data_IF_225006636413
#
_entry.id   IF_225006636413
#
_cell.length_a   1.000
_cell.length_b   1.000
_cell.length_c   1.000
_cell.angle_alpha   90.00
_cell.angle_beta   90.00
_cell.angle_gamma   90.00
#
_symmetry.space_group_name_H-M   'P 1'
#
loop_
_entity.id
_entity.type
_entity.pdbx_description
1 polymer ?
#
# COMPACT_ATOMS: atom_id res chain seq x y z
N UNK A 1 -17.68 16.49 3.32
CA UNK A 1 -18.54 15.71 3.03
C UNK A 1 -17.78 14.46 3.31
N UNK A 2 -17.86 13.04 3.94
CA UNK A 2 -17.32 12.07 4.11
C UNK A 2 -17.91 11.42 3.00
N UNK A 3 -16.81 10.91 2.32
CA UNK A 3 -17.31 9.68 1.00
C UNK A 3 -16.05 8.26 2.00
N UNK A 4 -16.86 7.49 1.87
CA UNK A 4 -16.47 5.92 1.92
C UNK A 4 -16.77 5.14 0.71
N UNK A 5 -15.62 4.39 0.94
CA UNK A 5 -15.36 3.21 -0.20
C UNK A 5 -14.52 1.90 0.34
N UNK A 6 -15.44 0.63 -0.23
CA UNK A 6 -13.76 -0.70 0.21
C UNK A 6 -12.81 -0.70 -0.78
N UNK A 7 -12.44 0.33 -1.52
CA UNK A 7 -11.89 0.08 -2.43
C UNK A 7 -10.88 1.33 -2.45
N UNK A 8 -9.14 1.23 -2.01
CA UNK A 8 -8.32 2.20 -1.93
C UNK A 8 -8.09 2.91 -3.73
N UNK A 9 -8.26 2.26 -4.66
CA UNK A 9 -8.43 2.92 -6.11
C UNK A 9 -9.42 3.97 -6.26
N UNK A 10 -10.98 3.46 -5.61
CA UNK A 10 -12.00 4.81 -5.87
C UNK A 10 -11.34 5.84 -4.94
N UNK A 11 -10.61 5.61 -3.70
CA UNK A 11 -10.06 6.90 -2.94
C UNK A 11 -9.18 8.00 -3.83
N UNK A 12 -8.25 7.04 -4.34
CA UNK A 12 -6.90 7.74 -5.06
C UNK A 12 -7.96 8.40 -6.47
N UNK A 13 -8.54 7.69 -7.14
CA UNK A 13 -9.56 8.45 -8.07
C UNK A 13 -10.09 9.97 -7.60
N UNK A 14 -10.93 9.92 -6.22
CA UNK A 14 -11.45 11.07 -5.91
C UNK A 14 -10.67 12.00 -5.61
N UNK A 15 -9.20 11.67 -5.05
CA UNK A 15 -8.17 12.35 -4.79
C UNK A 15 -7.88 13.54 -6.07
N UNK A 16 -7.68 12.66 -6.75
CA UNK A 16 -6.73 12.91 -8.15
C UNK A 16 -7.44 13.53 -9.29
N UNK A 17 -9.22 13.94 -8.71
CA UNK A 17 -10.23 14.47 -9.40
C UNK A 17 -10.06 15.90 -8.32
N UNK A 18 -9.42 16.13 -7.14
CA UNK A 18 -10.01 17.11 -6.46
C UNK A 18 -11.18 16.96 -5.46
N UNK A 19 -12.02 15.66 -6.03
CA UNK A 19 -12.79 15.44 -4.53
C UNK A 19 -12.54 15.85 -3.43
N UNK A 20 -10.82 15.65 -2.92
CA UNK A 20 -11.06 15.47 -1.61
C UNK A 20 -9.20 15.16 -1.17
N UNK A 21 -9.18 15.04 0.22
CA UNK A 21 -7.63 14.64 0.33
C UNK A 21 -7.59 13.74 1.40
N UNK A 22 -6.82 12.32 1.68
CA UNK A 22 -6.70 11.23 1.82
C UNK A 22 -5.17 11.32 2.61
N UNK A 23 -5.28 10.49 3.45
CA UNK A 23 -3.71 9.45 4.08
C UNK A 23 -4.18 8.10 3.50
N UNK A 24 -2.78 7.74 2.95
CA UNK A 24 -2.58 6.17 2.68
C UNK A 24 -0.95 6.05 2.73
N UNK A 25 -1.19 4.91 2.94
CA UNK A 25 -0.07 4.22 3.46
C UNK A 25 1.31 4.03 1.58
N UNK A 26 2.25 4.57 2.35
CA UNK A 26 3.44 5.18 0.54
C UNK A 26 3.27 3.75 -0.13
N UNK A 27 3.19 2.44 0.11
CA UNK A 27 3.17 1.60 -0.67
C UNK A 27 1.87 1.52 -2.29
N UNK A 28 1.01 2.51 -2.14
CA UNK A 28 -0.31 2.71 -2.91
C UNK A 28 0.62 4.01 -3.45
N UNK A 29 1.10 4.27 -3.67
CA UNK A 29 1.71 5.74 -4.19
C UNK A 29 2.46 5.39 -5.25
N UNK A 30 1.64 6.31 -6.00
CA UNK A 30 1.77 5.92 -7.73
C UNK A 30 1.16 7.68 -8.41
N UNK A 31 1.76 8.44 -9.09
CA UNK A 31 1.88 9.66 -9.40
C UNK A 31 0.57 9.95 -9.93
N UNK A 32 -0.15 8.55 -10.75
CA UNK A 32 -0.92 8.76 -11.38
C UNK A 32 -2.62 8.10 -11.29
N UNK A 33 -3.60 8.34 -11.29
CA UNK A 33 -4.84 7.65 -11.18
C UNK A 33 -5.42 6.36 -12.54
N UNK A 34 -6.07 5.64 -12.20
CA UNK A 34 -6.09 4.66 -13.46
C UNK A 34 -6.87 5.28 -14.47
N UNK A 35 -7.39 6.47 -14.20
CA UNK A 35 -8.23 7.82 -15.36
C UNK A 35 -6.85 8.29 -15.67
N UNK A 36 -5.61 8.73 -15.13
CA UNK A 36 -4.64 9.07 -15.96
C UNK A 36 -4.22 10.62 -15.34
N UNK A 37 -5.39 11.17 -14.46
CA UNK A 37 -5.31 11.90 -13.17
C UNK A 37 -4.33 12.37 -12.08
N UNK A 38 -3.59 13.22 -12.15
CA UNK A 38 -2.18 12.84 -11.33
C UNK A 38 -2.60 13.30 -9.49
N UNK A 39 -1.88 12.90 -9.04
CA UNK A 39 -1.92 12.73 -7.68
C UNK A 39 -0.90 13.14 -7.00
N UNK A 40 -0.59 13.90 -6.12
CA UNK A 40 0.06 14.78 -5.49
C UNK A 40 0.40 14.27 -3.72
N UNK A 41 1.64 14.27 -3.18
CA UNK A 41 1.70 13.94 -2.07
C UNK A 41 2.29 15.03 -1.52
N UNK A 42 2.30 15.28 -0.23
CA UNK A 42 2.88 15.87 0.94
C UNK A 42 3.18 15.17 2.49
N UNK A 43 4.43 15.53 2.65
CA UNK A 43 4.64 15.30 3.81
C UNK A 43 3.93 15.83 5.29
N UNK A 44 4.31 14.85 5.60
CA UNK A 44 2.88 14.91 7.23
C UNK A 44 4.32 16.02 8.75
N UNK A 45 3.60 16.36 9.20
CA UNK A 45 4.34 16.90 10.42
C UNK A 45 4.71 16.09 11.35
N UNK A 46 3.99 14.76 11.76
CA UNK A 46 4.18 13.83 12.80
C UNK A 46 4.26 12.83 11.58
N UNK A 47 5.06 11.54 11.95
CA UNK A 47 5.13 10.32 11.13
C UNK A 47 4.08 9.83 12.44
N UNK A 48 3.44 8.86 11.37
CA UNK A 48 2.47 7.90 11.16
C UNK A 48 3.20 6.35 11.85
N UNK A 49 1.95 5.70 12.69
CA UNK A 49 2.29 4.21 12.69
C UNK A 49 2.51 3.43 11.46
N UNK A 50 3.65 2.84 11.20
CA UNK A 50 4.09 1.82 9.90
C UNK A 50 3.03 0.83 10.13
N UNK A 51 2.13 0.75 8.22
CA UNK A 51 1.78 -0.48 8.17
C UNK A 51 2.35 -1.79 7.88
N UNK A 52 2.10 -2.52 8.79
CA UNK A 52 2.48 -4.15 8.64
C UNK A 52 1.84 -5.13 7.52
N UNK A 53 2.36 -5.65 6.80
CA UNK A 53 1.64 -6.34 6.09
C UNK A 53 2.24 -7.45 6.19
N UNK A 54 1.56 -9.27 6.02
CA UNK A 54 1.54 -10.56 6.30
C UNK A 54 1.22 -11.16 5.62
N UNK A 55 1.76 -12.33 5.30
CA UNK A 55 0.82 -13.35 4.84
C UNK A 55 0.23 -14.42 5.85
N UNK A 56 -0.73 -15.06 5.70
CA UNK A 56 -1.34 -15.76 6.70
C UNK A 56 -1.93 -16.85 5.95
N UNK A 57 -2.41 -18.22 6.72
CA UNK A 57 -2.89 -19.52 6.45
C UNK A 57 -3.36 -20.10 7.06
N UNK A 58 -4.50 -21.14 7.40
CA UNK A 58 -5.03 -22.14 8.73
C UNK A 58 -3.78 -23.06 8.75
N UNK A 59 -3.52 -23.14 10.27
CA UNK A 59 -2.95 -23.53 10.83
C UNK A 59 -2.60 -25.13 10.52
N UNK A 60 -2.19 -26.10 10.15
CA UNK A 60 -2.02 -27.65 9.57
C UNK A 60 -2.65 -27.57 8.12
N UNK A 61 -2.20 -26.56 7.43
CA UNK A 61 -2.75 -26.77 6.31
C UNK A 61 -1.51 -27.20 5.37
N UNK A 62 -1.73 -28.13 4.79
CA UNK A 62 -0.93 -28.51 3.63
C UNK A 62 -0.17 -27.62 2.56
N UNK A 63 0.41 -27.13 2.54
CA UNK A 63 0.86 -26.22 1.45
C UNK A 63 1.53 -26.52 0.32
N UNK A 64 0.27 -26.46 -0.69
CA UNK A 64 0.99 -26.50 -2.34
C UNK A 64 2.43 -26.11 -2.81
N UNK A 65 2.71 -26.95 -3.80
CA UNK A 65 4.21 -26.38 -4.01
C UNK A 65 3.93 -24.88 -4.74
N UNK A 66 3.46 -24.47 -5.06
CA UNK A 66 2.74 -22.98 -5.74
C UNK A 66 3.04 -22.18 -4.92
N UNK A 67 2.71 -22.54 -3.25
CA UNK A 67 2.49 -21.68 -2.20
C UNK A 67 3.97 -21.67 -2.00
N UNK A 68 4.50 -22.45 -1.86
CA UNK A 68 6.19 -22.62 -1.44
C UNK A 68 6.89 -22.20 -2.33
N UNK A 69 6.68 -22.41 -3.59
CA UNK A 69 7.37 -21.76 -4.43
C UNK A 69 7.24 -19.90 -4.48
N UNK A 70 6.24 -19.65 -3.82
CA UNK A 70 5.51 -18.04 -4.20
C UNK A 70 6.23 -17.58 -2.54
N UNK A 71 6.37 -18.45 -1.58
CA UNK A 71 6.78 -17.78 -0.31
C UNK A 71 8.10 -18.10 -0.26
N UNK A 72 8.85 -18.73 -0.87
CA UNK A 72 10.13 -18.56 -1.25
C UNK A 72 11.05 -17.28 -2.17
N UNK A 73 9.87 -16.93 -3.20
CA UNK A 73 10.12 -15.88 -3.99
C UNK A 73 10.07 -14.72 -2.93
N UNK A 74 8.51 -13.93 -2.45
CA UNK A 74 8.44 -13.18 -1.45
C UNK A 74 8.89 -12.69 0.00
N UNK A 75 9.66 -14.16 0.54
CA UNK A 75 10.54 -14.04 2.03
C UNK A 75 11.28 -12.67 1.89
N UNK A 76 12.08 -12.86 0.85
CA UNK A 76 12.94 -11.48 0.98
C UNK A 76 12.76 -10.03 1.16
N UNK A 77 11.03 -9.85 0.30
CA UNK A 77 10.69 -8.65 0.49
C UNK A 77 10.21 -8.52 2.04
N UNK A 78 10.03 -9.37 2.52
CA UNK A 78 8.88 -9.28 4.03
C UNK A 78 10.16 -8.70 4.95
N UNK A 79 11.49 -8.57 4.47
CA UNK A 79 12.55 -8.10 5.73
C UNK A 79 12.70 -6.48 5.41
N UNK A 80 12.40 -6.07 4.28
CA UNK A 80 13.53 -5.31 3.97
C UNK A 80 12.84 -3.40 3.79
N UNK A 81 11.92 -3.33 4.06
CA UNK A 81 11.17 -2.31 4.28
C UNK A 81 11.35 -1.19 5.54
N UNK A 82 12.64 -0.96 5.62
CA UNK A 82 13.04 0.25 6.76
C UNK A 82 14.38 1.30 6.07
N UNK A 83 14.88 1.04 4.79
CA UNK A 83 16.05 1.57 4.15
C UNK A 83 15.88 2.82 3.04
N UNK A 84 14.28 3.21 3.24
CA UNK A 84 14.22 4.26 1.69
C UNK A 84 13.44 5.40 2.60
N UNK A 85 13.42 5.92 3.69
CA UNK A 85 12.92 7.32 3.89
C UNK A 85 14.08 7.53 5.21
N UNK A 86 15.05 7.60 4.47
CA UNK A 86 16.59 8.16 5.48
C UNK A 86 17.39 8.79 4.56
N UNK A 87 16.82 9.70 3.16
CA UNK A 87 17.68 10.77 2.06
C UNK A 87 16.90 11.60 1.85
N UNK A 88 16.56 12.74 2.39
CA UNK A 88 16.78 14.33 1.98
C UNK A 88 15.97 15.11 3.12
#
# INVERSE_FOLDING_TARGET
>A
MLIRTSSVEAVRSLVATGAGVTVLPDMLYRPWSLEGDRLEVRQLLQPLPDLEVGLAWCKGAVLPEALENFLTAVRPTLGSTQQAYGSK
#
